data_IF_484730493994
#
_entry.id   IF_484730493994
#
_cell.length_a   1.000
_cell.length_b   1.000
_cell.length_c   1.000
_cell.angle_alpha   90.00
_cell.angle_beta   90.00
_cell.angle_gamma   90.00
#
_symmetry.space_group_name_H-M   'P 1'
#
loop_
_entity.id
_entity.type
_entity.pdbx_description
1 polymer ?
#
# COMPACT_ATOMS: atom_id res chain seq x y z
N UNK A 1 -16.03 8.58 18.14
CA UNK A 1 -15.39 7.60 18.10
C UNK A 1 -15.72 6.14 16.23
N UNK A 2 -16.75 6.59 15.86
CA UNK A 2 -17.11 6.25 14.70
C UNK A 2 -16.44 6.65 13.43
N UNK A 3 -16.32 8.16 13.37
CA UNK A 3 -15.65 9.32 12.50
C UNK A 3 -14.32 8.63 12.09
N UNK A 4 -13.26 8.40 13.11
CA UNK A 4 -12.00 7.55 12.45
C UNK A 4 -11.87 6.27 11.64
N UNK A 5 -13.01 5.67 12.00
CA UNK A 5 -13.37 3.91 11.54
C UNK A 5 -13.49 3.99 10.09
N UNK A 6 -14.76 5.13 9.81
CA UNK A 6 -14.93 5.86 8.36
C UNK A 6 -13.63 6.02 7.79
N UNK A 7 -13.29 7.11 7.94
CA UNK A 7 -11.88 7.81 7.36
C UNK A 7 -11.31 6.61 6.73
N UNK A 8 -10.36 5.47 7.94
CA UNK A 8 -10.12 4.79 7.52
C UNK A 8 -10.12 3.56 6.25
N UNK A 9 -11.51 3.37 6.02
CA UNK A 9 -11.92 2.33 5.30
C UNK A 9 -12.27 2.97 3.52
N UNK A 10 -12.42 4.53 4.00
CA UNK A 10 -12.98 5.63 2.70
C UNK A 10 -11.04 5.43 2.11
N UNK A 11 -10.36 5.41 2.99
CA UNK A 11 -8.86 5.20 2.17
C UNK A 11 -8.19 4.52 2.01
N UNK A 12 -8.59 3.03 2.69
CA UNK A 12 -8.26 2.05 2.07
C UNK A 12 -8.81 2.01 0.60
N UNK A 13 -10.16 2.13 0.73
CA UNK A 13 -11.12 1.62 -0.57
C UNK A 13 -10.46 2.69 -1.96
N UNK A 14 -10.13 3.93 -1.74
CA UNK A 14 -9.30 4.78 -2.65
C UNK A 14 -7.82 3.96 -3.17
N UNK A 15 -6.99 3.66 -1.89
CA UNK A 15 -6.43 2.85 -2.26
C UNK A 15 -6.52 1.64 -3.49
N UNK A 16 -7.25 0.84 -2.74
CA UNK A 16 -7.53 -0.59 -3.52
C UNK A 16 -8.40 -0.23 -4.70
N UNK A 17 -9.06 0.86 -5.18
CA UNK A 17 -9.56 1.09 -6.32
C UNK A 17 -8.49 1.46 -7.34
N UNK A 18 -7.30 2.52 -6.78
CA UNK A 18 -6.38 2.78 -8.02
C UNK A 18 -5.66 2.55 -8.41
N UNK A 19 -5.24 1.29 -7.04
CA UNK A 19 -4.08 0.15 -7.39
C UNK A 19 -4.08 -0.11 -8.69
N UNK A 20 -2.75 -0.26 -9.61
CA UNK A 20 -2.33 -1.36 -10.40
C UNK A 20 -2.26 -3.00 -9.74
N UNK A 21 -3.50 -3.47 -9.98
CA UNK A 21 -3.44 -4.91 -9.19
C UNK A 21 -2.87 -6.16 -10.24
N UNK A 22 -2.86 -5.43 -11.91
CA UNK A 22 -1.50 -6.14 -12.72
C UNK A 22 -0.45 -6.41 -12.35
N UNK A 23 0.43 -4.78 -12.04
CA UNK A 23 1.87 -4.63 -11.32
C UNK A 23 2.41 -5.47 -10.42
N UNK A 24 1.21 -5.66 -9.38
CA UNK A 24 0.83 -5.75 -7.87
C UNK A 24 1.09 -7.42 -7.82
N UNK A 25 0.60 -8.05 -8.64
CA UNK A 25 0.34 -9.12 -8.78
C UNK A 25 1.38 -10.47 -9.60
N UNK A 26 2.46 -9.41 -10.22
CA UNK A 26 3.38 -9.46 -11.26
C UNK A 26 4.71 -9.61 -10.06
N UNK A 27 4.33 -9.08 -9.02
CA UNK A 27 5.93 -8.83 -8.63
C UNK A 27 5.92 -9.86 -7.35
N UNK A 28 7.65 -10.25 -6.83
CA UNK A 28 7.55 -11.20 -5.80
C UNK A 28 6.64 -11.55 -4.69
N UNK A 29 6.40 -12.33 -4.14
CA UNK A 29 5.42 -12.46 -2.97
C UNK A 29 5.36 -12.04 -1.71
N UNK A 30 6.45 -11.34 -1.47
CA UNK A 30 7.10 -10.71 -0.55
C UNK A 30 7.10 -8.73 -0.78
N UNK A 31 6.96 -8.62 -2.02
CA UNK A 31 6.58 -7.02 -2.29
C UNK A 31 5.65 -7.32 -2.45
N UNK A 32 4.69 -8.28 -3.13
CA UNK A 32 3.26 -8.25 -2.87
C UNK A 32 2.82 -8.28 -1.73
N UNK A 33 2.74 -8.55 -0.76
CA UNK A 33 2.45 -8.79 0.32
C UNK A 33 2.54 -7.40 1.56
N UNK A 34 4.01 -6.47 0.73
CA UNK A 34 3.66 -5.10 1.34
C UNK A 34 3.08 -4.32 0.58
N UNK A 35 2.74 -4.24 -0.67
CA UNK A 35 1.85 -3.48 -1.19
C UNK A 35 0.48 -3.73 -0.62
N UNK A 36 0.11 -4.96 -0.85
CA UNK A 36 -0.99 -5.37 -0.17
C UNK A 36 -1.55 -4.76 1.15
N UNK A 37 -0.19 -4.86 2.22
CA UNK A 37 -0.35 -4.54 3.76
C UNK A 37 -0.45 -2.80 3.70
N UNK A 38 0.10 -1.96 2.23
CA UNK A 38 0.27 -0.73 2.73
C UNK A 38 -1.03 -0.19 2.14
N UNK A 39 -1.87 -1.07 1.03
CA UNK A 39 -3.14 -0.82 0.90
C UNK A 39 -4.47 -0.98 1.78
N UNK A 40 -4.04 -1.61 2.77
CA UNK A 40 -4.94 -1.89 3.97
C UNK A 40 -4.88 -1.08 5.09
N UNK A 41 -3.51 -0.90 5.23
CA UNK A 41 -3.13 -0.04 6.55
C UNK A 41 -2.36 1.34 6.92
N UNK A 42 -1.89 1.66 5.31
CA UNK A 42 -0.97 2.75 5.13
C UNK A 42 -0.03 3.19 5.63
N UNK A 43 0.68 2.15 6.42
CA UNK A 43 1.87 2.75 6.91
C UNK A 43 2.91 1.90 6.10
N UNK A 44 3.64 2.80 5.72
CA UNK A 44 4.80 2.78 4.62
C UNK A 44 5.99 2.18 5.28
N UNK A 45 6.15 2.48 6.57
CA UNK A 45 6.95 2.11 7.00
C UNK A 45 7.11 0.49 7.59
N UNK A 46 6.34 0.02 8.08
CA UNK A 46 5.90 -1.48 8.20
C UNK A 46 5.92 -2.57 6.89
N UNK A 47 5.45 -1.45 5.86
CA UNK A 47 5.32 -1.95 4.36
C UNK A 47 6.87 -2.50 3.62
N UNK A 48 7.43 -1.08 4.59
CA UNK A 48 9.14 -1.20 3.36
C UNK A 48 9.69 -2.37 4.08
N UNK A 49 9.33 -2.59 6.02
CA UNK A 49 10.35 -3.41 6.33
C UNK A 49 9.71 -5.36 6.13
N UNK A 50 8.54 -5.57 5.53
CA UNK A 50 7.87 -6.47 4.99
C UNK A 50 8.50 -6.64 3.89
N UNK A 51 8.93 -5.57 2.66
CA UNK A 51 9.16 -6.04 1.71
C UNK A 51 11.13 -6.09 1.69
N UNK A 52 11.59 -5.87 2.60
CA UNK A 52 12.73 -5.80 2.97
C UNK A 52 13.69 -4.70 2.10
N UNK A 53 13.18 -3.80 2.65
CA UNK A 53 13.80 -2.47 1.68
C UNK A 53 13.82 -1.29 2.43
N UNK A 54 14.12 -0.09 1.80
CA UNK A 54 14.03 1.24 2.32
C UNK A 54 12.50 1.62 1.92
N UNK A 55 12.27 2.53 3.03
CA UNK A 55 11.10 3.34 2.93
C UNK A 55 10.74 4.40 1.03
N UNK A 56 12.23 4.82 0.98
CA UNK A 56 12.77 5.21 -0.39
C UNK A 56 11.87 4.12 -1.79
N UNK A 57 12.35 3.28 -1.60
CA UNK A 57 12.58 2.23 -2.31
C UNK A 57 11.15 1.52 -2.58
N UNK A 58 10.75 1.34 -1.20
CA UNK A 58 9.55 0.79 -1.71
C UNK A 58 8.34 2.38 -2.16
N UNK A 59 8.57 3.29 -1.71
CA UNK A 59 7.40 4.14 -2.04
C UNK A 59 8.00 3.96 -4.11
N UNK A 60 8.71 4.09 -4.31
CA UNK A 60 8.89 3.96 -5.58
C UNK A 60 7.90 2.61 -6.43
N UNK A 61 8.41 1.40 -5.16
CA UNK A 61 6.90 0.01 -6.23
C UNK A 61 5.40 0.79 -5.82
N UNK A 62 5.27 1.48 -4.71
CA UNK A 62 3.88 2.01 -4.28
C UNK A 62 3.37 3.08 -5.58
N UNK A 63 4.47 4.01 -5.95
CA UNK A 63 3.97 5.14 -7.37
C UNK A 63 3.68 3.66 -8.63
N UNK A 64 4.59 3.13 -8.60
CA UNK A 64 4.52 1.94 -10.17
C UNK A 64 3.25 1.22 -9.98
N UNK A 65 2.89 0.79 -8.77
CA UNK A 65 1.59 0.21 -8.67
C UNK A 65 0.36 1.28 -8.33
N UNK A 66 0.53 2.57 -8.51
CA UNK A 66 -0.36 3.51 -8.90
C UNK A 66 -1.03 3.83 -7.30
N UNK A 67 -0.55 3.37 -6.27
CA UNK A 67 -1.09 3.54 -4.77
C UNK A 67 -0.92 4.57 -4.96
N UNK A 68 -1.79 5.12 -4.34
CA UNK A 68 -1.84 6.76 -3.58
C UNK A 68 -1.45 7.10 -2.02
N UNK A 69 -0.70 7.87 -1.75
CA UNK A 69 -0.38 8.08 -0.47
C UNK A 69 -1.09 8.68 0.23
N UNK A 70 -1.98 8.12 0.91
CA UNK A 70 -3.09 9.00 1.48
C UNK A 70 -3.25 8.36 2.98
N UNK A 71 -2.86 8.94 4.01
CA UNK A 71 -2.36 8.67 5.45
C UNK A 71 -2.97 9.56 6.54
#
# INVERSE_FOLDING_TARGET
MQEWEKEDEEFKEMRRSKADWEFINAQPPHIRAALIYFIERGDIYKAARVADMTVGEFDDYRYKARIPNIT
#
